data_IF_101624256077
#
_entry.id   IF_101624256077
#
_cell.length_a   1.000
_cell.length_b   1.000
_cell.length_c   1.000
_cell.angle_alpha   90.00
_cell.angle_beta   90.00
_cell.angle_gamma   90.00
#
_symmetry.space_group_name_H-M   'P 1'
#
loop_
_entity.id
_entity.type
_entity.pdbx_description
1 polymer ?
#
# COMPACT_ATOMS: atom_id res chain seq x y z
N UNK A 1 4.64 18.43 13.11
CA UNK A 1 2.90 18.58 11.82
C UNK A 1 3.49 17.53 10.72
N UNK A 2 4.76 17.44 10.07
CA UNK A 2 5.17 16.48 8.69
C UNK A 2 4.93 15.37 9.10
N UNK A 3 5.46 15.01 10.45
CA UNK A 3 5.80 13.19 11.03
C UNK A 3 4.35 12.91 10.64
N UNK A 4 3.26 14.26 11.77
CA UNK A 4 2.45 13.33 11.81
C UNK A 4 1.37 12.67 10.55
N UNK A 5 1.63 13.91 9.74
CA UNK A 5 1.30 12.97 8.00
C UNK A 5 1.93 11.80 7.48
N UNK A 6 3.31 11.78 7.73
CA UNK A 6 4.33 10.56 7.60
C UNK A 6 3.97 9.25 7.75
N UNK A 7 3.09 9.44 9.55
CA UNK A 7 2.78 8.30 9.96
C UNK A 7 1.37 7.59 9.69
N UNK A 8 0.39 9.01 9.21
CA UNK A 8 -0.97 8.41 8.94
C UNK A 8 -0.86 8.49 7.33
N UNK A 9 -0.05 8.59 6.54
CA UNK A 9 0.34 8.08 5.17
C UNK A 9 0.38 7.06 5.18
N UNK A 10 1.57 6.88 5.93
CA UNK A 10 2.16 5.03 6.25
C UNK A 10 1.51 4.23 6.49
N UNK A 11 1.11 4.70 7.71
CA UNK A 11 -0.54 3.69 8.17
C UNK A 11 -1.47 3.40 6.98
N UNK A 12 -1.80 4.44 6.21
CA UNK A 12 -2.81 4.06 5.61
C UNK A 12 -2.56 3.62 3.96
N UNK A 13 -1.20 3.98 3.69
CA UNK A 13 -1.00 2.82 2.81
C UNK A 13 -0.64 0.78 3.48
N UNK A 14 -0.05 0.69 4.04
CA UNK A 14 -0.42 -0.85 4.86
C UNK A 14 -1.67 -0.84 5.28
N UNK A 15 -2.79 -0.80 5.54
CA UNK A 15 -3.91 -1.04 5.72
C UNK A 15 -4.48 -1.14 4.31
N UNK A 16 -4.13 -0.90 3.42
CA UNK A 16 -4.41 -0.71 1.60
C UNK A 16 -3.43 -2.25 1.04
N UNK A 17 -2.11 -2.47 1.91
CA UNK A 17 -1.51 -3.48 1.57
C UNK A 17 -2.31 -4.28 1.46
N UNK A 18 -3.18 -4.50 3.06
CA UNK A 18 -3.78 -5.63 4.12
C UNK A 18 -4.91 -5.88 2.95
N UNK A 19 -5.32 -4.99 2.77
CA UNK A 19 -7.04 -5.08 1.60
C UNK A 19 -6.97 -5.86 0.51
N UNK A 20 -5.65 -5.51 -0.21
CA UNK A 20 -5.28 -5.78 -1.71
C UNK A 20 -5.07 -6.96 -1.66
N UNK A 21 -4.39 -7.67 -0.15
CA UNK A 21 -3.75 -9.37 -0.18
C UNK A 21 -5.18 -9.97 0.87
N UNK A 22 -6.71 -9.05 1.18
CA UNK A 22 -7.17 -9.79 1.74
C UNK A 22 -7.95 -10.39 0.46
N UNK A 23 -8.11 -9.21 -0.06
CA UNK A 23 -9.38 -9.44 -1.89
C UNK A 23 -8.52 -10.67 -2.82
N UNK A 24 -7.29 -10.97 -2.70
CA UNK A 24 -6.12 -11.85 -3.11
C UNK A 24 -6.55 -13.36 -2.48
N UNK A 25 -6.55 -13.16 -1.55
CA UNK A 25 -6.87 -14.10 -0.52
C UNK A 25 -8.41 -14.91 -0.73
N UNK A 26 -9.22 -14.06 -0.96
CA UNK A 26 -10.48 -14.65 -0.76
C UNK A 26 -10.83 -15.05 -2.34
N UNK A 27 -10.01 -13.93 -3.25
CA UNK A 27 -10.14 -14.62 -5.21
C UNK A 27 -9.54 -15.91 -4.95
N UNK A 28 -8.45 -16.55 -4.45
CA UNK A 28 -7.63 -17.45 -4.77
C UNK A 28 -8.63 -18.31 -3.71
N UNK A 29 -9.20 -18.60 -2.39
CA UNK A 29 -10.07 -19.76 -2.07
C UNK A 29 -11.65 -19.54 -3.14
N UNK A 30 -12.38 -18.90 -3.81
CA UNK A 30 -13.13 -18.95 -4.58
C UNK A 30 -12.63 -19.47 -6.07
N UNK A 31 -11.41 -19.17 -6.56
CA UNK A 31 -11.18 -20.28 -7.42
C UNK A 31 -10.74 -21.30 -7.22
N UNK A 32 -10.02 -21.80 -5.99
CA UNK A 32 -10.22 -23.38 -5.53
C UNK A 32 -11.00 -23.83 -5.11
N UNK A 33 -12.27 -23.06 -4.92
CA UNK A 33 -13.56 -23.73 -4.61
C UNK A 33 -14.67 -24.14 -5.28
N UNK A 34 -14.12 -23.39 -6.63
CA UNK A 34 -14.83 -23.86 -7.98
C UNK A 34 -16.12 -22.51 -8.72
N UNK A 35 -16.12 -21.64 -7.72
CA UNK A 35 -16.84 -20.49 -7.66
C UNK A 35 -17.02 -19.60 -8.43
N UNK A 36 -15.43 -19.18 -9.18
CA UNK A 36 -14.89 -18.61 -10.29
C UNK A 36 -13.73 -19.81 -11.00
N UNK A 37 -14.50 -19.35 -12.38
CA UNK A 37 -12.77 -19.32 -13.14
C UNK A 37 -11.61 -18.49 -13.28
N UNK A 38 -10.49 -18.73 -13.03
CA UNK A 38 -9.60 -17.81 -12.70
C UNK A 38 -7.95 -18.38 -12.34
N UNK A 39 -6.69 -17.90 -12.78
CA UNK A 39 -5.76 -18.42 -12.11
C UNK A 39 -5.50 -18.11 -10.51
N UNK A 40 -5.72 -19.24 -9.74
CA UNK A 40 -5.38 -19.16 -8.37
C UNK A 40 -4.18 -18.47 -7.72
N UNK A 41 -2.93 -18.35 -8.15
CA UNK A 41 -1.72 -17.42 -8.32
C UNK A 41 -1.75 -16.09 -8.94
N UNK A 42 -2.24 -15.37 -8.50
CA UNK A 42 -2.67 -13.59 -9.13
C UNK A 42 -1.03 -13.45 -8.67
N UNK A 43 -0.32 -12.81 -9.38
CA UNK A 43 1.15 -11.66 -9.20
C UNK A 43 0.46 -10.72 -8.31
N UNK A 44 1.27 -10.49 -7.39
CA UNK A 44 1.01 -9.66 -6.34
C UNK A 44 0.97 -7.61 -6.94
N UNK A 45 2.42 -7.68 -7.24
CA UNK A 45 2.64 -6.91 -8.50
C UNK A 45 1.91 -6.49 -9.80
N UNK A 46 1.02 -7.63 -10.41
CA UNK A 46 0.19 -7.72 -11.30
C UNK A 46 -1.38 -7.53 -11.23
N UNK A 47 -1.29 -7.08 -10.17
CA UNK A 47 -2.74 -7.10 -9.49
C UNK A 47 -3.29 -5.22 -9.66
N UNK A 48 -3.49 -4.70 -10.73
CA UNK A 48 -3.76 -3.49 -10.67
C UNK A 48 -4.56 -2.43 -9.32
N UNK A 49 -4.48 -3.17 -8.30
CA UNK A 49 -4.69 -2.48 -7.20
C UNK A 49 -3.80 -2.03 -6.25
N UNK A 50 -2.29 -2.61 -6.50
CA UNK A 50 -1.28 -2.26 -6.01
C UNK A 50 -0.50 -0.94 -6.15
N UNK A 51 -0.59 0.18 -7.43
CA UNK A 51 -0.33 0.69 -7.59
C UNK A 51 -0.83 1.96 -6.61
N UNK A 52 -2.47 1.92 -5.48
CA UNK A 52 -2.74 2.91 -4.71
C UNK A 52 -1.91 2.51 -3.48
N UNK A 53 -1.48 1.63 -2.65
CA UNK A 53 -0.52 1.27 -1.67
C UNK A 53 0.44 1.93 -2.23
N UNK A 54 0.96 1.89 -3.30
CA UNK A 54 2.77 2.23 -3.57
C UNK A 54 2.90 3.70 -3.26
N UNK A 55 1.59 4.27 -3.98
CA UNK A 55 1.49 6.05 -3.75
C UNK A 55 1.37 6.27 -2.36
N UNK A 56 0.87 5.93 -1.38
CA UNK A 56 0.74 6.46 0.17
C UNK A 56 2.15 6.37 0.07
N UNK A 57 2.91 4.89 0.15
CA UNK A 57 4.05 4.95 0.43
C UNK A 57 5.14 6.32 -0.01
N UNK A 58 4.84 6.33 -1.09
CA UNK A 58 5.58 7.32 -1.81
C UNK A 58 5.35 9.15 -1.30
N UNK A 59 4.20 9.71 -0.85
CA UNK A 59 3.71 10.42 -0.25
C UNK A 59 4.23 10.38 1.40
N UNK A 60 4.16 8.81 1.49
CA UNK A 60 4.83 9.10 3.26
C UNK A 60 6.50 9.41 3.20
N UNK A 61 6.88 8.85 2.15
CA UNK A 61 8.55 9.24 2.06
C UNK A 61 8.35 10.74 1.90
N UNK A 62 7.90 11.07 1.07
CA UNK A 62 8.11 12.69 0.68
C UNK A 62 7.45 13.79 2.04
N UNK A 63 6.74 13.42 2.88
CA UNK A 63 6.67 13.93 4.51
C UNK A 63 7.51 13.86 5.06
N UNK A 64 8.25 12.88 5.05
CA UNK A 64 9.34 12.41 5.77
C UNK A 64 10.88 13.11 5.72
N UNK A 65 10.97 12.91 4.12
CA UNK A 65 11.84 14.12 3.96
C UNK A 65 11.79 15.67 4.29
N UNK A 66 10.50 16.29 4.71
CA UNK A 66 10.29 17.37 4.36
C UNK A 66 9.85 17.44 6.29
N UNK A 67 9.97 16.64 6.93
CA UNK A 67 10.32 16.58 7.92
C UNK A 67 11.90 16.62 8.38
N UNK A 68 12.71 16.12 7.80
CA UNK A 68 14.14 15.80 8.31
C UNK A 68 14.74 17.08 7.52
N UNK A 69 14.10 17.91 6.10
CA UNK A 69 14.35 19.08 5.78
C UNK A 69 13.99 20.27 6.80
N UNK A 70 13.21 20.37 7.84
CA UNK A 70 12.60 21.08 8.11
C UNK A 70 13.38 21.08 9.80
N UNK A 71 14.09 19.85 10.41
CA UNK A 71 15.22 19.81 11.35
C UNK A 71 16.25 20.20 10.73
N UNK A 72 16.84 19.53 9.73
CA UNK A 72 17.84 20.29 8.90
C UNK A 72 17.42 21.92 8.55
N UNK A 73 18.16 22.58 9.51
CA UNK A 73 17.99 24.40 9.37
C UNK A 73 19.31 24.33 8.37
N UNK A 74 19.22 23.91 6.68
CA UNK A 74 19.84 24.97 6.22
C UNK A 74 20.30 26.19 6.43
N UNK A 75 21.31 26.34 7.22
CA UNK A 75 22.04 27.59 7.29
C UNK A 75 22.94 27.86 6.27
#
# INVERSE_FOLDING_TARGET
MYFKYFYTSGIIGFILLFFVQAINFVKKIAIEGGIIDGDPYPNLLGTGLMPIPIIFFCISFVFLMLYIYKDLKIK
#
